data_IF_595914937923
#
_entry.id   IF_595914937923
#
_cell.length_a   1.000
_cell.length_b   1.000
_cell.length_c   1.000
_cell.angle_alpha   90.00
_cell.angle_beta   90.00
_cell.angle_gamma   90.00
#
_symmetry.space_group_name_H-M   'P 1'
#
loop_
_entity.id
_entity.type
_entity.pdbx_description
1 polymer ?
#
# COMPACT_ATOMS: atom_id res chain seq x y z
N UNK A 1 -4.82 -5.09 -15.50
CA UNK A 1 -3.83 -4.57 -15.04
C UNK A 1 -3.72 -3.37 -16.18
N UNK A 2 -2.76 -2.61 -15.58
CA UNK A 2 -2.50 -1.72 -16.19
C UNK A 2 -0.99 -0.95 -16.47
N UNK A 3 -0.54 -0.66 -17.55
CA UNK A 3 0.64 -0.46 -18.16
C UNK A 3 0.69 1.01 -19.16
N UNK A 4 1.25 1.55 -18.07
CA UNK A 4 1.65 2.92 -18.30
C UNK A 4 2.32 3.18 -20.31
N UNK A 5 2.19 3.93 -20.76
CA UNK A 5 2.17 4.24 -22.12
C UNK A 5 3.92 4.70 -22.14
N UNK A 6 4.30 5.24 -21.39
CA UNK A 6 6.23 5.84 -20.72
C UNK A 6 7.10 4.68 -20.42
N UNK A 7 6.04 3.00 -20.23
CA UNK A 7 7.05 2.18 -19.84
C UNK A 7 8.14 1.82 -20.55
N UNK A 8 9.22 1.82 -20.78
CA UNK A 8 10.34 0.97 -21.63
C UNK A 8 10.25 -0.06 -22.27
N UNK A 9 10.51 -0.49 -23.37
CA UNK A 9 9.93 -1.80 -24.28
C UNK A 9 11.29 -2.78 -23.69
N UNK A 10 11.11 -4.28 -23.84
CA UNK A 10 12.13 -5.31 -23.45
C UNK A 10 13.04 -5.27 -22.10
N UNK A 11 12.39 -4.75 -21.34
CA UNK A 11 13.06 -5.11 -19.31
C UNK A 11 12.92 -6.04 -19.36
N UNK A 12 14.47 -6.59 -19.06
CA UNK A 12 14.96 -8.03 -18.38
C UNK A 12 14.29 -7.75 -16.83
N UNK A 13 13.88 -6.84 -16.13
CA UNK A 13 13.35 -6.73 -14.90
C UNK A 13 12.52 -5.44 -14.79
N UNK A 14 11.19 -5.60 -14.06
CA UNK A 14 9.98 -4.61 -13.92
C UNK A 14 9.23 -4.56 -12.63
N UNK A 15 9.02 -3.47 -12.23
CA UNK A 15 8.15 -3.26 -10.92
C UNK A 15 7.10 -3.87 -11.12
N UNK A 16 6.23 -3.95 -9.76
CA UNK A 16 4.75 -4.57 -9.76
C UNK A 16 4.00 -3.36 -8.70
N UNK A 17 3.25 -2.84 -8.96
CA UNK A 17 2.12 -2.55 -7.83
C UNK A 17 0.62 -3.19 -8.00
N UNK A 18 0.42 -4.24 -6.93
CA UNK A 18 -0.59 -4.37 -6.52
C UNK A 18 -1.18 -4.02 -6.06
N UNK A 19 -2.58 -3.47 -6.14
CA UNK A 19 -3.65 -2.59 -5.50
C UNK A 19 -4.89 -3.40 -5.29
N UNK A 20 -5.54 -2.89 -3.74
CA UNK A 20 -6.77 -3.42 -3.71
C UNK A 20 -7.60 -2.57 -2.99
N UNK A 21 -8.72 -2.60 -3.37
CA UNK A 21 -9.92 -2.07 -3.49
C UNK A 21 -9.56 -0.31 -3.94
N UNK A 22 -10.44 0.45 -4.84
CA UNK A 22 -11.08 1.37 -5.28
C UNK A 22 -10.93 1.38 -6.72
N UNK A 23 -11.86 2.12 -7.19
CA UNK A 23 -12.14 2.61 -9.04
C UNK A 23 -11.05 2.62 -9.66
N UNK A 24 -10.61 1.87 -10.75
CA UNK A 24 -8.91 1.44 -11.13
C UNK A 24 -9.11 2.58 -11.98
N UNK A 25 -9.84 3.78 -12.97
CA UNK A 25 -9.49 4.77 -12.98
C UNK A 25 -8.67 6.04 -12.47
N UNK A 26 -8.91 5.93 -11.31
CA UNK A 26 -8.28 6.67 -10.43
C UNK A 26 -6.70 6.30 -9.91
N UNK A 27 -6.99 5.11 -9.60
CA UNK A 27 -5.50 4.40 -9.42
C UNK A 27 -4.84 4.06 -10.16
N UNK A 28 -4.96 3.81 -12.09
CA UNK A 28 -4.52 4.18 -13.14
C UNK A 28 -3.92 5.25 -13.30
N UNK A 29 -4.51 6.74 -13.22
CA UNK A 29 -4.40 8.17 -13.13
C UNK A 29 -3.80 8.42 -12.33
N UNK A 30 -3.27 8.09 -11.04
CA UNK A 30 -2.93 8.51 -9.86
C UNK A 30 -1.15 7.62 -10.14
N UNK A 31 -0.95 6.30 -10.29
CA UNK A 31 -0.40 5.55 -10.91
C UNK A 31 0.82 6.18 -12.45
N UNK A 32 -0.20 6.15 -12.92
CA UNK A 32 0.42 6.77 -14.17
C UNK A 32 1.27 8.28 -13.89
N UNK A 33 0.43 9.30 -13.60
CA UNK A 33 1.44 9.99 -12.87
C UNK A 33 2.11 10.54 -11.81
N UNK A 34 2.66 9.31 -11.42
CA UNK A 34 3.60 8.80 -10.51
C UNK A 34 5.12 8.21 -11.35
N UNK A 35 5.06 8.34 -12.59
CA UNK A 35 5.76 7.87 -13.92
C UNK A 35 6.71 6.87 -12.92
N UNK A 36 5.94 5.99 -12.45
CA UNK A 36 6.76 4.11 -12.45
C UNK A 36 7.53 3.61 -13.46
N UNK A 37 8.60 3.33 -13.44
CA UNK A 37 8.45 2.14 -14.77
C UNK A 37 8.18 0.59 -13.75
N UNK A 38 6.93 0.93 -13.64
CA UNK A 38 6.26 -0.88 -14.13
C UNK A 38 4.96 -0.61 -14.31
N UNK A 39 4.58 -1.59 -13.45
CA UNK A 39 3.10 -1.66 -14.12
C UNK A 39 1.86 -1.78 -12.83
N UNK A 40 0.84 -1.61 -13.19
CA UNK A 40 -0.38 -2.37 -11.97
C UNK A 40 -1.08 -3.12 -12.12
N UNK A 41 -1.38 -3.73 -10.84
CA UNK A 41 -2.73 -4.53 -11.00
C UNK A 41 -3.69 -4.20 -10.24
N UNK A 42 -4.96 -3.43 -10.84
CA UNK A 42 -6.16 -3.15 -9.50
C UNK A 42 -7.07 -4.28 -9.43
N UNK A 43 -7.31 -4.54 -8.10
CA UNK A 43 -8.10 -5.67 -7.46
C UNK A 43 -8.98 -5.47 -6.89
N UNK A 44 -10.24 -5.62 -7.53
CA UNK A 44 -11.15 -5.02 -6.92
C UNK A 44 -12.76 -6.16 -6.66
N UNK A 45 -13.27 -6.10 -5.41
CA UNK A 45 -14.20 -7.15 -5.11
C UNK A 45 -15.58 -6.39 -4.52
N UNK A 46 -16.44 -6.54 -4.49
CA UNK A 46 -17.45 -5.90 -3.97
C UNK A 46 -18.21 -6.47 -2.35
N UNK A 47 -18.19 -4.97 -1.71
CA UNK A 47 -18.07 -5.22 -0.29
C UNK A 47 -17.06 -4.59 0.53
N UNK A 48 -16.93 -5.28 1.66
CA UNK A 48 -16.27 -4.24 2.64
C UNK A 48 -15.44 -5.58 3.19
N UNK A 49 -13.89 -5.69 3.83
CA UNK A 49 -13.08 -6.33 3.81
C UNK A 49 -12.81 -7.75 3.67
N UNK A 50 -13.51 -8.37 4.29
CA UNK A 50 -13.86 -9.76 4.47
C UNK A 50 -13.90 -10.03 2.86
N UNK A 51 -14.57 -9.34 2.38
CA UNK A 51 -14.63 -9.83 0.47
C UNK A 51 -13.27 -9.71 -0.30
N UNK A 52 -12.38 -8.92 0.51
CA UNK A 52 -11.16 -8.81 -0.28
C UNK A 52 -10.32 -10.06 0.78
N UNK A 53 -10.13 -10.34 2.19
CA UNK A 53 -9.31 -10.99 2.64
C UNK A 53 -9.56 -12.90 2.31
N UNK A 54 -11.16 -13.23 2.11
CA UNK A 54 -11.31 -14.61 1.54
C UNK A 54 -10.83 -15.03 0.59
N UNK A 55 -10.96 -14.41 -0.69
CA UNK A 55 -10.15 -14.77 -2.02
C UNK A 55 -8.39 -15.28 -1.99
N UNK A 56 -8.02 -14.32 -1.03
CA UNK A 56 -6.65 -14.22 -0.51
C UNK A 56 -5.97 -15.13 0.45
N UNK A 57 -6.98 -15.80 0.92
CA UNK A 57 -6.48 -16.93 1.88
C UNK A 57 -6.45 -18.40 1.07
N UNK A 58 -6.42 -18.73 -0.11
CA UNK A 58 -6.08 -19.28 -1.15
C UNK A 58 -4.70 -18.93 -1.23
N UNK A 59 -3.91 -19.38 -0.18
CA UNK A 59 -2.16 -19.00 -0.68
C UNK A 59 -1.73 -19.74 -2.06
N UNK A 60 -2.03 -19.73 -2.90
CA UNK A 60 -1.80 -19.58 -4.47
C UNK A 60 -2.32 -18.87 -5.27
N UNK A 61 -3.16 -17.96 -5.05
CA UNK A 61 -4.11 -16.97 -5.77
C UNK A 61 -2.88 -15.76 -5.84
N UNK A 62 -2.10 -15.49 -5.29
CA UNK A 62 -1.19 -13.89 -5.23
C UNK A 62 -0.30 -14.86 -5.99
N UNK A 63 0.38 -15.81 -5.98
CA UNK A 63 1.31 -16.67 -7.30
C UNK A 63 0.81 -16.44 -8.58
N UNK A 64 -0.60 -16.96 -8.70
CA UNK A 64 -1.06 -16.72 -10.13
C UNK A 64 -0.71 -15.42 -10.67
N UNK A 65 -1.30 -14.34 -9.45
CA UNK A 65 -1.67 -12.91 -10.35
C UNK A 65 -0.36 -12.85 -10.58
N UNK A 66 0.79 -12.91 -9.84
CA UNK A 66 2.48 -12.58 -10.50
C UNK A 66 2.82 -13.30 -11.29
N UNK A 67 2.39 -13.98 -11.83
CA UNK A 67 2.88 -15.40 -12.76
C UNK A 67 1.70 -14.68 -14.26
N UNK A 68 0.73 -14.42 -14.15
CA UNK A 68 -0.49 -14.11 -14.80
C UNK A 68 -0.63 -12.89 -16.01
N UNK A 69 0.22 -12.04 -14.99
CA UNK A 69 0.29 -10.44 -14.91
C UNK A 69 1.99 -10.31 -15.79
N UNK A 70 2.94 -11.40 -15.79
CA UNK A 70 3.95 -11.41 -16.45
C UNK A 70 4.08 -12.12 -17.53
N UNK A 71 3.05 -13.31 -17.37
CA UNK A 71 3.34 -13.80 -19.14
C UNK A 71 2.36 -13.12 -19.88
N UNK A 72 1.44 -11.99 -19.40
CA UNK A 72 0.34 -11.15 -20.24
C UNK A 72 1.39 -9.92 -20.62
N UNK A 73 2.45 -9.56 -19.75
CA UNK A 73 3.46 -8.71 -20.42
C UNK A 73 4.37 -9.21 -21.37
N UNK A 74 4.55 -10.51 -21.56
CA UNK A 74 5.48 -11.33 -22.35
C UNK A 74 4.85 -11.35 -23.52
N UNK A 75 3.81 -11.72 -23.73
CA UNK A 75 2.82 -11.90 -25.15
C UNK A 75 2.69 -10.71 -25.59
N UNK A 76 1.98 -9.46 -24.81
CA UNK A 76 2.36 -8.59 -25.41
C UNK A 76 3.75 -7.55 -25.89
N UNK A 77 4.58 -8.61 -25.67
CA UNK A 77 6.08 -8.39 -26.26
C UNK A 77 6.55 -6.44 -25.49
N UNK A 78 6.00 -6.37 -24.40
CA UNK A 78 6.19 -4.97 -23.22
C UNK A 78 7.76 -5.30 -22.63
N UNK A 79 8.30 -6.37 -22.12
CA UNK A 79 9.28 -7.11 -21.30
C UNK A 79 9.65 -8.05 -22.31
N UNK A 80 11.28 -8.52 -21.48
CA UNK A 80 11.80 -9.52 -22.37
C UNK A 80 11.41 -10.66 -22.20
N UNK A 81 11.71 -11.69 -23.07
CA UNK A 81 10.82 -13.24 -22.85
C UNK A 81 10.85 -14.08 -21.63
N UNK A 82 12.05 -13.72 -20.92
CA UNK A 82 12.58 -13.91 -19.71
C UNK A 82 12.73 -12.87 -18.34
N UNK A 83 11.60 -11.94 -18.85
CA UNK A 83 11.82 -10.83 -18.15
C UNK A 83 11.02 -11.28 -16.59
N UNK A 84 11.39 -10.57 -15.44
CA UNK A 84 10.92 -11.07 -14.25
C UNK A 84 10.75 -9.46 -13.36
N UNK A 85 9.92 -9.88 -12.06
CA UNK A 85 9.58 -8.77 -11.03
C UNK A 85 10.78 -8.44 -10.72
N UNK A 86 11.72 -7.04 -10.26
CA UNK A 86 12.66 -6.54 -9.32
C UNK A 86 11.83 -6.81 -8.28
N UNK A 87 10.94 -5.05 -8.10
CA UNK A 87 10.39 -5.33 -6.69
C UNK A 87 8.37 -5.60 -6.76
N UNK A 88 8.41 -6.23 -6.02
CA UNK A 88 7.02 -6.28 -5.87
C UNK A 88 6.48 -5.90 -4.52
N UNK A 89 5.53 -4.51 -4.95
CA UNK A 89 4.88 -3.64 -3.87
C UNK A 89 3.36 -4.10 -4.00
N UNK A 90 2.37 -4.00 -2.65
CA UNK A 90 1.66 -4.05 -2.41
C UNK A 90 1.01 -2.89 -1.87
N UNK A 91 0.01 -2.55 -2.22
CA UNK A 91 -1.11 -1.37 -1.71
C UNK A 91 -2.36 -1.42 -1.71
N UNK A 92 -3.38 -0.96 -1.02
CA UNK A 92 -4.87 -1.03 -0.65
C UNK A 92 -5.18 0.59 0.19
N UNK A 93 -6.21 0.80 -0.15
CA UNK A 93 -7.43 1.43 -0.18
C UNK A 93 -8.60 0.83 0.99
N UNK A 94 -8.98 1.95 1.90
CA UNK A 94 -10.39 1.53 2.59
C UNK A 94 -10.44 -0.32 2.94
N UNK A 95 -11.29 -0.68 2.62
CA UNK A 95 -11.56 -2.58 2.66
C UNK A 95 -10.21 -3.02 2.10
N UNK A 96 -9.48 -2.51 1.17
CA UNK A 96 -8.69 -3.38 0.80
C UNK A 96 -7.48 -3.73 1.52
N UNK A 97 -7.04 -3.48 2.65
CA UNK A 97 -6.57 -4.08 3.84
C UNK A 97 -6.98 -5.41 4.03
N UNK A 98 -8.04 -5.96 3.71
CA UNK A 98 -8.30 -7.46 3.74
C UNK A 98 -7.61 -8.47 3.20
N UNK A 99 -7.13 -7.88 1.76
CA UNK A 99 -6.20 -8.51 1.05
C UNK A 99 -5.26 -8.93 1.68
N UNK A 100 -4.43 -7.62 1.90
CA UNK A 100 -3.41 -7.28 2.56
C UNK A 100 -2.84 -8.32 3.59
N UNK A 101 -3.86 -8.77 4.50
CA UNK A 101 -3.98 -9.27 6.12
C UNK A 101 -3.92 -10.53 5.46
N UNK A 102 -4.86 -10.86 4.60
CA UNK A 102 -4.29 -12.43 3.93
C UNK A 102 -3.12 -12.77 3.87
N UNK A 103 -2.56 -11.90 2.61
CA UNK A 103 -1.12 -11.99 2.17
C UNK A 103 -0.22 -11.91 2.77
N UNK A 104 0.02 -11.40 4.24
CA UNK A 104 1.23 -11.13 5.06
C UNK A 104 0.90 -12.39 6.39
N UNK A 105 -0.28 -13.06 6.07
CA UNK A 105 0.30 -14.37 6.98
C UNK A 105 0.79 -15.54 6.17
N UNK A 106 0.80 -15.62 5.31
CA UNK A 106 2.15 -16.35 4.30
C UNK A 106 3.27 -15.96 3.79
N UNK A 107 4.01 -16.70 4.58
CA UNK A 107 5.68 -16.72 4.84
C UNK A 107 6.08 -16.19 3.01
N UNK A 108 5.67 -16.80 2.36
CA UNK A 108 6.84 -16.72 0.87
C UNK A 108 6.23 -15.67 0.74
N UNK A 109 4.68 -14.93 0.64
CA UNK A 109 4.20 -13.56 0.36
C UNK A 109 5.01 -12.55 1.25
N UNK A 110 5.02 -12.45 2.50
CA UNK A 110 5.51 -11.46 3.20
C UNK A 110 7.31 -11.51 2.49
N UNK A 111 7.40 -12.35 2.45
CA UNK A 111 9.17 -12.26 1.98
C UNK A 111 9.07 -11.64 0.79
N UNK A 112 8.06 -12.34 -0.20
CA UNK A 112 8.13 -11.59 -1.61
C UNK A 112 7.85 -10.45 -1.80
N UNK A 113 6.99 -9.93 -0.82
CA UNK A 113 6.79 -8.33 -1.09
C UNK A 113 7.94 -7.23 -0.25
N UNK A 114 8.46 -6.59 -1.26
CA UNK A 114 9.60 -5.51 -0.80
C UNK A 114 9.11 -4.20 0.05
N UNK A 115 7.58 -3.98 -0.59
CA UNK A 115 7.13 -2.42 -0.42
C UNK A 115 5.45 -2.61 0.39
N UNK A 116 4.84 -1.88 1.10
CA UNK A 116 3.90 -1.75 1.30
C UNK A 116 3.30 -0.34 1.11
N UNK A 117 2.25 0.06 0.90
CA UNK A 117 1.56 1.25 1.01
C UNK A 117 0.41 0.86 1.06
N UNK A 118 0.18 1.45 2.77
CA UNK A 118 -1.52 1.80 3.36
C UNK A 118 -2.04 3.00 3.52
N UNK A 119 -3.01 3.13 2.18
CA UNK A 119 -3.57 3.86 1.98
C UNK A 119 -4.78 3.93 2.84
N UNK A 120 -4.95 5.02 3.95
CA UNK A 120 -5.94 5.10 4.97
C UNK A 120 -7.03 4.23 4.77
N UNK A 121 -6.42 2.91 5.23
CA UNK A 121 -6.97 1.61 4.64
C UNK A 121 -6.52 0.86 6.21
N UNK A 122 -5.78 0.54 6.78
CA UNK A 122 -5.80 -0.20 7.97
C UNK A 122 -6.82 -0.10 9.21
N UNK A 123 -7.62 -1.33 9.48
CA UNK A 123 -8.79 -0.87 10.54
C UNK A 123 -8.44 -2.66 11.41
N UNK A 124 -8.82 -2.20 12.46
CA UNK A 124 -9.17 -3.64 13.47
C UNK A 124 -10.08 -3.28 14.09
N UNK A 125 -10.51 -4.69 15.01
CA UNK A 125 -11.74 -5.06 16.17
C UNK A 125 -10.87 -4.37 16.67
N UNK A 126 -11.59 -4.65 18.37
CA UNK A 126 -11.13 -4.44 19.62
C UNK A 126 -10.71 -5.48 20.31
N UNK A 127 -10.34 -5.40 21.28
CA UNK A 127 -10.46 -6.35 22.58
C UNK A 127 -10.35 -5.60 23.96
N UNK A 128 -10.92 -5.76 24.36
CA UNK A 128 -10.62 -5.00 26.17
C UNK A 128 -10.07 -6.09 26.72
N UNK A 129 -8.39 -5.18 27.57
CA UNK A 129 -7.49 -5.55 28.45
C UNK A 129 -7.52 -4.65 29.65
N UNK A 130 -7.85 -5.00 30.59
CA UNK A 130 -8.04 -4.46 31.76
C UNK A 130 -9.06 -3.27 32.04
N UNK A 131 -10.23 -3.70 31.20
CA UNK A 131 -11.33 -2.67 31.24
C UNK A 131 -10.80 -1.51 30.35
N UNK A 132 -9.69 -1.33 29.62
CA UNK A 132 -9.79 -0.69 28.36
C UNK A 132 -9.34 -1.54 27.45
N UNK A 133 -9.80 -0.57 25.92
CA UNK A 133 -10.47 -1.06 24.72
C UNK A 133 -9.29 -0.30 24.09
N UNK A 134 -8.67 -1.83 23.61
CA UNK A 134 -7.27 -1.33 22.47
C UNK A 134 -7.61 -2.12 21.62
N UNK A 135 -6.86 -1.54 20.28
CA UNK A 135 -7.00 -2.29 18.97
C UNK A 135 -6.21 -3.88 19.24
N UNK A 136 -6.97 -4.72 18.30
CA UNK A 136 -6.84 -6.19 18.39
C UNK A 136 -5.52 -6.53 18.11
N UNK A 137 -4.76 -7.02 19.06
CA UNK A 137 -2.69 -7.06 18.56
C UNK A 137 -3.26 -8.46 17.13
N UNK A 138 -3.92 -9.10 16.98
CA UNK A 138 -3.97 -10.37 16.24
C UNK A 138 -4.46 -9.45 14.74
N UNK A 139 -5.07 -8.95 14.37
CA UNK A 139 -5.66 -7.72 13.51
C UNK A 139 -4.70 -6.94 12.89
N UNK A 140 -3.45 -6.44 13.74
CA UNK A 140 -2.71 -5.52 13.45
C UNK A 140 -0.98 -6.72 13.38
N UNK A 141 -0.88 -7.99 13.95
CA UNK A 141 0.01 -8.54 13.90
C UNK A 141 1.24 -8.39 12.92
N UNK A 142 0.84 -8.68 11.72
CA UNK A 142 1.51 -8.90 10.61
C UNK A 142 1.84 -7.56 9.72
N UNK A 143 0.88 -6.80 10.02
CA UNK A 143 1.45 -5.36 9.51
C UNK A 143 2.85 -4.66 10.42
N UNK A 144 2.59 -4.99 12.00
CA UNK A 144 3.46 -4.62 12.95
C UNK A 144 4.59 -5.26 12.37
N UNK A 145 4.85 -6.48 12.03
CA UNK A 145 5.60 -7.21 11.78
C UNK A 145 6.33 -6.16 10.69
N UNK A 146 5.59 -6.07 9.42
CA UNK A 146 6.10 -5.57 8.34
C UNK A 146 6.91 -4.06 8.41
N UNK A 147 6.19 -3.37 9.44
CA UNK A 147 6.54 -2.19 9.97
C UNK A 147 8.43 -2.16 11.06
N UNK A 148 8.42 -3.24 11.58
CA UNK A 148 9.52 -3.38 12.13
C UNK A 148 10.52 -3.72 11.55
N UNK A 149 10.41 -4.70 10.59
CA UNK A 149 11.21 -5.08 9.27
C UNK A 149 11.67 -3.82 8.39
N UNK A 150 10.42 -2.99 8.21
CA UNK A 150 10.70 -1.41 7.30
C UNK A 150 11.85 -0.63 7.87
N UNK A 151 11.47 -0.65 9.09
CA UNK A 151 12.29 0.03 10.77
C UNK A 151 13.86 -0.33 10.14
N UNK A 152 14.15 -1.72 10.18
CA UNK A 152 15.32 -2.09 10.20
C UNK A 152 16.00 -2.05 8.38
N UNK A 153 14.89 -1.29 7.50
CA UNK A 153 15.63 -1.31 5.79
C UNK A 153 15.48 -2.63 5.28
N UNK A 154 14.67 -3.58 5.91
CA UNK A 154 14.62 -4.78 4.76
C UNK A 154 13.41 -4.65 4.02
N UNK A 155 12.33 -4.05 4.39
CA UNK A 155 11.17 -3.43 3.81
C UNK A 155 11.25 -1.86 3.80
N UNK A 156 10.00 -1.39 2.71
CA UNK A 156 9.55 -0.28 2.84
C UNK A 156 8.14 -0.05 3.45
N UNK A 157 7.44 0.23 4.22
CA UNK A 157 6.17 0.63 4.73
C UNK A 157 5.95 2.14 4.90
N UNK A 158 4.74 2.30 3.83
CA UNK A 158 4.19 3.65 3.85
C UNK A 158 2.93 3.49 4.00
N UNK A 159 2.30 4.92 4.71
CA UNK A 159 1.30 4.62 5.55
C UNK A 159 0.94 6.26 5.87
N UNK A 160 -0.68 6.34 5.38
CA UNK A 160 -1.45 8.07 5.46
C UNK A 160 -2.58 7.11 6.27
N UNK A 161 -3.12 8.08 7.13
CA UNK A 161 -3.93 8.05 7.50
C UNK A 161 -5.15 9.40 7.58
N UNK A 162 -6.03 9.51 7.31
CA UNK A 162 -6.62 10.68 8.33
C UNK A 162 -7.69 10.25 9.91
N UNK A 163 -8.17 11.21 10.14
CA UNK A 163 -8.60 10.87 11.42
C UNK A 163 -10.12 10.48 11.41
N UNK A 164 -10.67 10.20 10.54
CA UNK A 164 -12.24 9.37 10.50
C UNK A 164 -12.03 8.08 11.28
N UNK A 165 -13.36 8.49 12.16
CA UNK A 165 -13.69 7.70 13.66
C UNK A 165 -14.83 6.80 12.66
N UNK A 166 -14.57 5.11 12.51
CA UNK A 166 -15.81 4.67 12.10
C UNK A 166 -17.03 3.98 12.84
N UNK A 167 -16.73 4.80 13.80
CA UNK A 167 -17.80 4.37 15.42
C UNK A 167 -17.20 2.96 16.37
N UNK A 168 -17.51 1.52 15.56
CA UNK A 168 -17.97 0.37 16.13
C UNK A 168 -16.66 -0.20 15.67
N UNK A 169 -15.10 0.30 14.98
CA UNK A 169 -14.12 -0.69 15.25
C UNK A 169 -12.80 0.58 14.93
N UNK A 170 -11.65 0.06 15.28
CA UNK A 170 -10.37 0.84 15.44
C UNK A 170 -9.93 1.45 13.83
N UNK A 171 -10.15 2.94 14.11
CA UNK A 171 -9.69 3.89 12.53
C UNK A 171 -8.34 3.36 12.67
N UNK A 172 -8.10 3.98 10.86
CA UNK A 172 -6.67 3.95 10.97
C UNK A 172 -5.92 4.69 11.40
N UNK A 173 -6.08 5.74 12.20
CA UNK A 173 -5.30 6.45 13.07
C UNK A 173 -4.80 5.78 14.24
N UNK A 174 -5.64 5.05 14.50
CA UNK A 174 -5.59 3.78 15.83
C UNK A 174 -4.49 3.12 15.49
N UNK A 175 -4.58 2.07 14.58
CA UNK A 175 -4.14 1.47 14.01
C UNK A 175 -2.53 1.52 13.67
N UNK A 176 -2.46 2.85 12.90
CA UNK A 176 -1.26 3.34 12.38
C UNK A 176 -0.21 3.75 13.97
N UNK A 177 -0.68 4.05 15.19
CA UNK A 177 -0.55 3.87 16.60
C UNK A 177 0.48 2.74 16.74
N UNK A 178 0.03 1.62 16.62
CA UNK A 178 0.38 0.13 16.68
C UNK A 178 1.62 -0.42 15.67
N UNK A 179 1.67 0.48 13.99
CA UNK A 179 2.44 0.44 13.19
C UNK A 179 3.71 1.25 13.69
N UNK A 180 3.84 2.34 14.67
CA UNK A 180 4.64 3.31 15.00
C UNK A 180 5.27 2.57 15.75
N UNK A 181 4.60 2.18 16.54
CA UNK A 181 5.12 1.86 18.51
C UNK A 181 6.14 0.20 17.51
N UNK A 182 5.78 -0.71 16.76
CA UNK A 182 6.24 -1.58 16.42
C UNK A 182 7.43 -1.28 15.35
N UNK A 183 7.71 -0.50 15.01
CA UNK A 183 8.85 0.28 14.24
C UNK A 183 9.72 0.73 15.12
N UNK A 184 9.62 1.07 16.32
CA UNK A 184 10.09 1.75 17.35
C UNK A 184 10.72 3.56 16.52
N UNK A 185 9.30 3.93 15.93
CA UNK A 185 9.60 5.29 15.57
C UNK A 185 8.79 6.20 16.59
N UNK A 186 9.26 7.74 16.22
CA UNK A 186 8.72 8.41 17.44
C UNK A 186 7.79 9.50 16.22
N UNK A 187 6.37 9.32 17.10
CA UNK A 187 5.45 10.06 15.82
C UNK A 187 5.75 11.58 16.75
N UNK A 188 5.84 12.57 15.34
CA UNK A 188 5.72 14.11 15.44
C UNK A 188 4.74 14.68 14.82
N UNK A 189 4.20 15.90 15.94
CA UNK A 189 3.60 17.06 15.41
C UNK A 189 4.12 17.45 14.25
N UNK A 190 3.57 17.90 13.21
CA UNK A 190 4.02 19.02 12.34
C UNK A 190 2.89 19.64 11.68
N UNK A 191 3.23 20.60 10.40
CA UNK A 191 1.71 21.37 9.89
C UNK A 191 2.22 21.33 8.41
N UNK A 192 2.88 20.68 7.77
CA UNK A 192 3.05 20.71 6.64
C UNK A 192 2.56 20.55 5.05
N UNK A 193 2.12 21.09 3.80
CA UNK A 193 0.97 20.96 3.09
C UNK A 193 1.42 19.77 2.48
N UNK A 194 0.27 19.02 2.52
CA UNK A 194 0.25 17.58 1.93
C UNK A 194 -0.32 18.35 -0.05
N UNK A 195 -0.82 16.94 -0.61
CA UNK A 195 -1.23 17.12 -1.74
C UNK A 195 -2.53 17.53 -2.09
N UNK A 196 -2.76 18.47 -2.86
CA UNK A 196 -4.46 19.04 -3.06
C UNK A 196 -4.47 20.02 -1.67
N UNK A 197 -5.62 19.87 -1.12
CA UNK A 197 -6.05 20.64 0.52
C UNK A 197 -5.62 19.84 0.94
N UNK A 198 -4.70 18.30 1.30
CA UNK A 198 -4.55 17.35 2.06
C UNK A 198 -3.38 18.55 3.08
N UNK A 199 -3.50 18.32 4.52
CA UNK A 199 -2.43 19.02 5.48
C UNK A 199 -1.88 18.09 6.45
N UNK A 200 -0.93 17.58 6.12
CA UNK A 200 0.12 16.26 6.94
C UNK A 200 0.52 17.36 8.80
N UNK A 201 -0.41 16.74 9.96
CA UNK A 201 -0.24 17.21 10.99
C UNK A 201 0.36 16.16 11.98
N UNK A 202 0.94 15.03 11.38
CA UNK A 202 1.96 14.23 11.85
C UNK A 202 2.63 13.16 11.37
N UNK A 203 4.26 13.11 11.40
CA UNK A 203 5.14 11.82 11.10
C UNK A 203 5.50 11.34 11.92
N UNK A 204 5.48 10.15 11.60
CA UNK A 204 6.93 9.08 11.78
C UNK A 204 7.78 8.75 11.13
N UNK A 205 8.75 8.34 11.07
CA UNK A 205 9.86 7.33 10.66
C UNK A 205 11.07 7.03 11.14
N UNK A 206 11.64 5.74 10.83
CA UNK A 206 12.85 5.23 10.44
C UNK A 206 13.09 4.07 9.74
N UNK A 207 14.13 4.12 9.41
CA UNK A 207 14.28 3.41 7.76
C UNK A 207 13.92 3.45 6.95
N UNK A 208 13.16 2.50 6.35
CA UNK A 208 12.08 2.18 5.28
C UNK A 208 10.60 2.59 5.58
N UNK A 209 10.05 2.75 6.89
CA UNK A 209 9.10 2.81 7.48
C UNK A 209 8.83 4.26 7.88
N UNK A 210 7.75 4.91 6.72
CA UNK A 210 7.04 5.96 7.08
C UNK A 210 5.74 6.66 7.10
N UNK A 211 5.49 7.53 7.51
CA UNK A 211 4.32 7.36 7.99
C UNK A 211 3.52 8.89 8.16
N UNK A 212 2.25 9.65 7.71
CA UNK A 212 1.63 10.65 7.54
C UNK A 212 0.29 10.85 8.03
N UNK A 213 0.15 11.28 9.01
CA UNK A 213 -1.13 11.48 9.56
C UNK A 213 -1.75 12.80 9.19
N UNK A 214 -3.07 12.75 8.50
CA UNK A 214 -3.38 14.00 7.68
C UNK A 214 -4.74 14.65 8.42
N UNK A 215 -4.74 15.78 8.29
CA UNK A 215 -5.95 16.34 8.83
C UNK A 215 -7.15 15.61 8.39
N UNK A 216 -8.27 15.74 8.89
CA UNK A 216 -9.41 15.01 8.16
C UNK A 216 -10.21 13.88 8.94
N UNK A 217 -11.57 14.53 9.13
CA UNK A 217 -12.39 13.51 9.65
C UNK A 217 -13.46 13.19 9.32
N UNK A 218 -13.55 13.10 7.65
CA UNK A 218 -14.84 13.01 6.64
C UNK A 218 -14.92 11.55 6.12
N UNK A 219 -15.56 11.54 5.09
CA UNK A 219 -15.58 10.41 4.25
C UNK A 219 -14.52 10.83 2.77
N UNK A 220 -14.70 12.33 2.86
CA UNK A 220 -13.98 12.84 1.60
C UNK A 220 -12.52 13.09 2.11
N UNK A 221 -12.19 13.27 3.55
CA UNK A 221 -10.97 13.26 3.69
C UNK A 221 -10.20 11.87 3.84
N UNK A 222 -10.87 10.76 3.91
CA UNK A 222 -10.60 9.43 3.71
C UNK A 222 -10.38 9.15 2.14
N UNK A 223 -11.20 9.88 1.18
CA UNK A 223 -11.08 9.94 -0.17
C UNK A 223 -9.65 10.31 -0.61
N UNK A 224 -9.64 11.74 0.09
CA UNK A 224 -8.35 11.98 -0.24
C UNK A 224 -7.35 11.75 -0.68
N UNK A 225 -6.84 10.63 0.14
CA UNK A 225 -5.96 9.61 0.40
C UNK A 225 -5.88 8.58 -1.05
N UNK A 226 -6.96 7.91 -1.42
CA UNK A 226 -6.96 7.33 -2.65
C UNK A 226 -6.62 8.26 -3.93
N UNK A 227 -7.49 9.00 -4.08
CA UNK A 227 -7.25 10.46 -4.88
C UNK A 227 -6.23 11.02 -5.42
N UNK A 228 -5.07 11.07 -3.82
CA UNK A 228 -3.80 11.65 -4.30
C UNK A 228 -2.33 10.50 -4.28
N UNK A 229 -3.03 9.31 -4.39
CA UNK A 229 -1.60 8.13 -4.52
C UNK A 229 -0.53 8.58 -4.72
N UNK A 230 -0.36 9.35 -5.73
CA UNK A 230 0.67 9.51 -6.84
C UNK A 230 2.14 10.37 -6.10
N UNK A 231 1.16 11.12 -4.63
CA UNK A 231 2.60 12.30 -3.61
C UNK A 231 3.36 10.89 -3.23
N UNK A 232 2.69 9.78 -2.69
CA UNK A 232 3.74 8.93 -1.53
C UNK A 232 3.67 7.84 -2.14
N UNK A 233 3.20 7.17 -3.66
CA UNK A 233 4.05 6.60 -4.65
C UNK A 233 5.27 6.53 -4.97
N UNK A 234 5.66 8.06 -4.62
CA UNK A 234 7.38 8.28 -5.12
C UNK A 234 8.62 7.94 -4.45
N UNK A 235 7.79 7.38 -2.80
CA UNK A 235 8.07 7.43 -2.29
C UNK A 235 9.04 5.76 -1.99
N UNK A 236 8.19 5.25 -2.56
CA UNK A 236 8.31 3.34 -2.95
C UNK A 236 9.82 3.38 -3.61
N UNK A 237 10.01 2.09 -2.95
CA UNK A 237 11.37 1.75 -3.65
C UNK A 237 11.56 1.45 -5.31
N UNK A 238 10.61 1.84 -6.51
CA UNK A 238 10.43 1.94 -7.43
C UNK A 238 11.41 2.62 -8.33
N UNK A 239 11.43 1.95 -9.73
CA UNK A 239 12.13 2.90 -10.80
C UNK A 239 11.68 3.89 -11.30
N UNK A 240 11.85 5.24 -11.49
CA UNK A 240 10.95 6.16 -12.21
C UNK A 240 11.08 6.15 -13.83
N UNK A 241 10.68 6.25 -14.69
CA UNK A 241 10.90 6.88 -16.10
C UNK A 241 11.62 7.71 -16.14
N UNK A 242 12.97 8.19 -16.01
CA UNK A 242 13.94 9.35 -16.18
C UNK A 242 12.86 9.96 -17.55
N UNK A 243 12.62 11.33 -17.15
CA UNK A 243 12.60 12.90 -17.93
C UNK A 243 13.74 12.34 -19.66
N UNK A 244 12.99 12.22 -20.58
CA UNK A 244 13.65 12.61 -21.88
C UNK A 244 14.15 13.88 -21.65
N UNK A 245 15.03 14.49 -21.54
CA UNK A 245 15.88 15.66 -21.68
C UNK A 245 15.12 16.36 -23.26
N UNK A 246 14.12 17.36 -23.20
CA UNK A 246 13.81 18.42 -23.72
C UNK A 246 12.58 17.45 -24.96
N UNK A 247 11.32 18.27 -24.63
CA UNK A 247 10.69 19.11 -25.51
C UNK A 247 10.47 20.40 -25.36
#
# INVERSE_FOLDING_TARGET
MFVPAALPRDLAQVDLVVHFHGTPRVSEREFAAARLRGVLVTINYGGLSGAYEKPFSDETLFDRVLAETLAALRERQLVAPHADWRRVCVSSFSAGFGAVRALLKVPAYFDRIDALYLADTLYAGYVEDDGVRRVNPANVRDFARFAAEAAAGRKTLLVTHSYLAPGSYAGTHETADELVAAAGAERRAVDEPGPAAMRVVSRAERGGFRLWGCAGTTGDDHMAHFRNMRFWYRELPLERVRATASE
#
